data_IF_421324563544
#
_entry.id   IF_421324563544
#
_cell.length_a   1.000
_cell.length_b   1.000
_cell.length_c   1.000
_cell.angle_alpha   90.00
_cell.angle_beta   90.00
_cell.angle_gamma   90.00
#
_symmetry.space_group_name_H-M   'P 1'
#
loop_
_entity.id
_entity.type
_entity.pdbx_description
1 polymer ?
#
# COMPACT_ATOMS: atom_id res chain seq x y z
N UNK A 1 -9.61 20.07 13.52
CA UNK A 1 -9.62 18.22 13.66
C UNK A 1 -8.41 17.80 14.14
N UNK A 2 -8.63 16.26 14.03
CA UNK A 2 -7.54 15.61 14.81
C UNK A 2 -6.61 14.55 13.96
N UNK A 3 -5.65 13.83 13.66
CA UNK A 3 -5.03 13.13 13.10
C UNK A 3 -5.55 11.91 13.72
N UNK A 4 -5.82 10.43 13.03
CA UNK A 4 -6.32 9.39 13.76
C UNK A 4 -5.07 8.37 13.14
N UNK A 5 -4.94 7.28 14.08
CA UNK A 5 -3.63 6.50 13.39
C UNK A 5 -4.26 5.00 12.51
N UNK A 6 -4.33 5.05 11.68
CA UNK A 6 -4.92 3.62 10.65
C UNK A 6 -4.04 2.20 11.31
N UNK A 7 -4.59 1.52 12.15
CA UNK A 7 -3.57 0.10 12.59
C UNK A 7 -4.22 -1.30 11.94
N UNK A 8 -3.38 -1.51 11.62
CA UNK A 8 -3.10 -3.04 10.30
C UNK A 8 -3.04 -4.33 11.10
N UNK A 9 -2.85 -4.08 12.08
CA UNK A 9 -2.47 -5.39 12.94
C UNK A 9 -0.79 -4.95 13.94
N UNK A 10 -0.48 -6.08 14.47
CA UNK A 10 1.04 -5.81 15.09
C UNK A 10 2.10 -5.13 13.34
N UNK A 11 2.85 -3.92 13.81
CA UNK A 11 3.26 -3.77 12.46
C UNK A 11 4.47 -4.78 12.66
N UNK A 12 4.33 -5.33 11.53
CA UNK A 12 5.96 -6.14 11.06
C UNK A 12 7.36 -5.11 11.58
N UNK A 13 7.14 -4.08 11.10
CA UNK A 13 8.77 -3.09 11.81
C UNK A 13 8.01 -1.97 12.51
N UNK A 14 8.52 -2.00 13.55
CA UNK A 14 8.49 -0.94 14.41
C UNK A 14 9.19 0.05 14.24
N UNK A 15 8.36 1.02 12.93
CA UNK A 15 8.44 1.92 11.77
C UNK A 15 8.24 3.32 12.15
N UNK A 16 9.06 4.72 12.46
CA UNK A 16 8.91 5.72 12.62
C UNK A 16 7.50 6.08 12.18
N UNK A 17 6.81 5.70 11.31
CA UNK A 17 5.53 6.55 10.96
C UNK A 17 4.37 5.15 10.62
N UNK A 18 3.30 5.25 10.66
CA UNK A 18 2.38 4.53 10.30
C UNK A 18 1.71 4.10 9.02
N UNK A 19 1.07 3.40 9.14
CA UNK A 19 0.63 2.45 7.58
C UNK A 19 0.02 3.57 6.71
N UNK A 20 -0.98 4.36 7.84
CA UNK A 20 -2.19 5.23 7.06
C UNK A 20 -2.37 6.63 8.09
N UNK A 21 -2.91 6.74 8.07
CA UNK A 21 -3.43 8.38 8.38
C UNK A 21 -4.99 8.87 8.49
N UNK A 22 -6.00 8.83 9.28
CA UNK A 22 -6.94 9.34 8.81
C UNK A 22 -7.26 11.03 9.05
N UNK A 23 -7.91 11.68 8.11
CA UNK A 23 -7.57 13.39 8.56
C UNK A 23 -8.89 13.85 8.32
N UNK A 24 -10.33 13.64 8.98
CA UNK A 24 -11.39 13.76 8.81
C UNK A 24 -11.82 12.82 8.05
N UNK A 25 -12.80 13.01 6.41
CA UNK A 25 -13.19 12.14 5.55
C UNK A 25 -11.60 11.89 4.53
N UNK A 26 -10.85 11.92 4.63
CA UNK A 26 -9.91 11.46 3.92
C UNK A 26 -8.76 10.55 4.67
N UNK A 27 -8.39 9.77 3.95
CA UNK A 27 -7.10 8.50 4.53
C UNK A 27 -5.85 9.28 3.17
N UNK A 28 -4.41 8.89 4.34
CA UNK A 28 -3.48 9.09 3.40
C UNK A 28 -3.15 7.67 3.93
N UNK A 29 -2.28 7.49 3.00
CA UNK A 29 -1.91 5.88 2.98
C UNK A 29 -0.18 5.85 2.63
N UNK A 30 0.17 5.19 3.30
CA UNK A 30 2.08 5.62 3.44
C UNK A 30 2.18 4.45 2.42
N UNK A 31 3.93 4.47 1.70
CA UNK A 31 4.06 4.47 0.57
C UNK A 31 3.96 2.33 1.47
N UNK A 32 3.04 1.77 -0.35
CA UNK A 32 3.33 0.37 0.47
C UNK A 32 4.03 0.03 -1.00
N UNK A 33 4.87 -0.88 -0.20
CA UNK A 33 6.19 -2.14 -1.07
C UNK A 33 5.75 -3.41 -1.49
N UNK A 34 6.03 -4.63 -2.33
CA UNK A 34 6.09 -5.94 -1.87
C UNK A 34 6.89 -6.55 -0.79
N UNK A 35 6.40 -6.64 0.35
CA UNK A 35 6.97 -6.60 2.07
C UNK A 35 6.06 -7.33 2.05
N UNK A 36 6.90 -8.68 2.64
CA UNK A 36 6.34 -9.79 3.80
C UNK A 36 5.84 -9.38 4.80
N UNK A 37 5.43 -10.23 6.12
CA UNK A 37 5.31 -10.27 7.14
C UNK A 37 6.78 -10.12 8.25
N UNK A 38 7.58 -10.63 7.08
CA UNK A 38 9.10 -9.85 7.80
C UNK A 38 9.81 -8.98 7.19
N UNK A 39 9.05 -8.24 6.81
CA UNK A 39 9.84 -7.01 6.35
C UNK A 39 10.55 -7.26 5.39
N UNK A 40 10.72 -8.35 4.43
CA UNK A 40 11.48 -8.73 3.43
C UNK A 40 10.50 -8.80 2.09
N UNK A 41 11.39 -7.71 1.04
CA UNK A 41 10.95 -8.09 -0.36
C UNK A 41 10.59 -9.72 -0.98
N UNK A 42 9.46 -9.79 -1.30
CA UNK A 42 8.68 -10.86 -1.82
C UNK A 42 9.51 -10.92 -2.94
N UNK A 43 10.14 -12.30 -3.65
CA UNK A 43 11.10 -12.87 -4.81
C UNK A 43 9.96 -12.27 -5.78
N UNK A 44 10.41 -12.58 -6.94
CA UNK A 44 8.95 -13.02 -8.17
C UNK A 44 9.45 -11.53 -8.75
N UNK A 45 8.58 -11.27 -10.05
CA UNK A 45 8.64 -10.27 -11.33
C UNK A 45 7.70 -9.34 -10.83
N UNK A 46 7.92 -7.96 -11.71
CA UNK A 46 6.98 -6.90 -11.16
C UNK A 46 5.74 -7.49 -11.12
N UNK A 47 4.88 -7.89 -11.81
CA UNK A 47 3.61 -8.26 -11.69
C UNK A 47 3.08 -8.99 -10.64
N UNK A 48 3.67 -9.52 -9.91
CA UNK A 48 4.11 -10.76 -8.42
C UNK A 48 4.24 -9.51 -7.61
N UNK A 49 4.98 -8.59 -7.55
CA UNK A 49 5.15 -7.55 -6.27
C UNK A 49 4.40 -6.51 -6.60
N UNK A 50 3.75 -6.31 -7.77
CA UNK A 50 2.54 -5.06 -7.16
C UNK A 50 1.42 -5.84 -7.04
N UNK A 51 0.79 -6.74 -7.09
CA UNK A 51 0.00 -7.94 -6.33
C UNK A 51 0.06 -7.74 -5.23
N UNK A 52 1.42 -8.09 -4.18
CA UNK A 52 1.55 -7.84 -2.87
C UNK A 52 1.56 -6.77 -2.53
N UNK A 53 2.45 -5.58 -3.57
CA UNK A 53 1.92 -3.79 -2.88
C UNK A 53 0.51 -3.66 -2.86
N UNK A 54 -0.68 -4.02 -3.25
CA UNK A 54 -1.84 -3.91 -3.38
C UNK A 54 -2.78 -4.34 -2.55
N UNK A 55 -2.40 -5.18 -2.50
CA UNK A 55 -2.95 -6.26 -1.11
C UNK A 55 -2.60 -5.83 0.10
N UNK A 56 -1.14 -5.69 0.29
CA UNK A 56 -0.38 -4.22 1.39
C UNK A 56 -1.33 -3.12 1.62
N UNK A 57 -1.38 -2.51 0.52
CA UNK A 57 -2.51 -1.30 0.23
C UNK A 57 -3.87 -0.99 0.45
N UNK A 58 -4.60 -2.75 0.58
CA UNK A 58 -5.88 -3.04 0.52
C UNK A 58 -6.23 -3.09 2.09
N UNK A 59 -5.11 -4.28 2.85
CA UNK A 59 -4.85 -3.54 4.34
C UNK A 59 -4.79 -2.47 4.93
N UNK A 60 -4.57 -1.12 4.56
CA UNK A 60 -4.16 -0.47 5.11
C UNK A 60 -5.61 0.23 4.53
N UNK A 61 -6.33 0.77 3.44
CA UNK A 61 -7.66 0.60 3.40
C UNK A 61 -8.56 0.03 4.03
N UNK A 62 -8.77 -1.08 4.15
CA UNK A 62 -9.49 -1.94 5.34
C UNK A 62 -9.58 -1.47 6.71
N UNK A 63 -8.42 -1.40 7.46
CA UNK A 63 -8.22 -0.82 8.20
C UNK A 63 -8.59 0.81 8.72
N UNK A 64 -8.84 1.18 7.68
CA UNK A 64 -9.92 3.02 7.99
C UNK A 64 -10.74 2.78 7.68
N UNK A 65 -11.44 1.73 7.44
CA UNK A 65 -12.64 1.32 6.62
C UNK A 65 -13.44 2.17 5.68
N UNK A 66 -11.36 2.12 4.56
CA UNK A 66 -12.41 2.20 3.58
C UNK A 66 -12.38 1.20 2.54
N UNK A 67 -12.09 1.02 1.28
CA UNK A 67 -11.43 0.30 -0.07
C UNK A 67 -11.26 1.16 -1.22
N UNK A 68 -11.07 -0.11 -2.76
CA UNK A 68 -10.29 0.56 -3.35
C UNK A 68 -11.40 1.57 -3.98
N UNK A 69 -13.03 1.90 -4.26
CA UNK A 69 -13.53 2.16 -4.96
C UNK A 69 -13.54 3.56 -4.43
N UNK A 70 -13.01 4.21 -3.16
CA UNK A 70 -13.06 5.56 -2.42
C UNK A 70 -11.23 5.91 -2.69
N UNK A 71 -10.73 5.68 -3.57
CA UNK A 71 -9.29 6.02 -4.02
C UNK A 71 -9.24 6.51 -4.84
N UNK A 72 -9.38 8.23 -4.33
CA UNK A 72 -9.45 9.61 -5.26
C UNK A 72 -7.79 9.64 -6.45
N UNK A 73 -6.74 8.98 -5.75
CA UNK A 73 -5.37 9.40 -6.12
C UNK A 73 -4.36 8.61 -5.75
N UNK A 74 -3.46 7.69 -6.90
CA UNK A 74 -2.50 7.07 -6.48
C UNK A 74 -1.46 7.74 -6.88
N UNK A 75 0.43 7.21 -6.31
CA UNK A 75 1.60 7.68 -6.88
C UNK A 75 2.39 6.40 -6.94
N UNK A 76 2.86 5.96 -8.12
CA UNK A 76 3.64 4.51 -7.97
C UNK A 76 5.14 4.86 -8.30
N UNK A 77 6.00 4.19 -7.79
CA UNK A 77 7.17 4.37 -7.88
C UNK A 77 7.64 3.41 -8.11
N UNK A 78 8.36 3.17 -9.22
CA UNK A 78 9.06 2.15 -9.71
C UNK A 78 11.09 2.13 -10.22
N UNK A 79 11.25 1.06 -9.90
CA UNK A 79 12.78 1.44 -9.53
C UNK A 79 13.38 1.03 -11.22
N UNK A 80 12.59 0.61 -12.38
CA UNK A 80 12.87 0.34 -13.41
C UNK A 80 11.90 0.69 -13.94
N UNK A 81 11.94 1.56 -15.11
CA UNK A 81 10.34 2.30 -16.28
C UNK A 81 10.51 1.16 -16.63
N UNK A 82 11.51 0.17 -17.35
CA UNK A 82 10.57 -0.58 -18.32
C UNK A 82 9.70 -1.63 -18.27
N UNK A 83 9.53 -1.98 -16.59
CA UNK A 83 8.57 -2.69 -16.09
C UNK A 83 7.02 -2.29 -16.07
N UNK A 84 6.84 -0.21 -16.51
CA UNK A 84 5.82 -0.18 -16.29
C UNK A 84 4.26 -0.33 -17.21
N UNK A 85 4.60 -1.02 -18.23
CA UNK A 85 3.68 -1.93 -18.74
C UNK A 85 3.38 -2.70 -18.03
N UNK A 86 4.24 -3.85 -17.02
CA UNK A 86 3.80 -5.00 -17.26
C UNK A 86 3.19 -5.20 -14.96
N UNK A 87 3.42 -4.12 -14.94
CA UNK A 87 3.08 -3.43 -13.50
C UNK A 87 1.60 -3.03 -13.75
N UNK A 88 1.33 -2.13 -14.55
CA UNK A 88 -0.18 -1.75 -15.34
C UNK A 88 -0.86 -2.53 -15.43
N UNK A 89 -0.59 -3.27 -15.95
CA UNK A 89 -1.11 -4.90 -16.32
C UNK A 89 -1.45 -5.69 -15.20
N UNK A 90 -0.80 -5.70 -14.12
CA UNK A 90 -0.84 -6.03 -12.98
C UNK A 90 -2.02 -5.09 -11.80
N UNK A 91 -1.50 -3.90 -11.87
CA UNK A 91 -2.65 -3.14 -11.25
C UNK A 91 -3.49 -2.82 -11.40
N UNK A 92 -4.68 -3.43 -12.80
CA UNK A 92 -6.15 -3.01 -13.56
C UNK A 92 -6.74 -3.98 -13.08
N UNK A 93 -6.36 -5.05 -11.96
CA UNK A 93 -7.13 -6.25 -11.42
C UNK A 93 -7.25 -6.07 -10.23
#
# INVERSE_FOLDING_TARGET
MRKELVRTGPAPLNLPFSPGIKFGDLVFVSGQGPIDQNGKVVPGDVKSQTKTTLENFRRVLVAAQSGFEYVLQTTVYLSDLNDYSEMNEAYST
#
